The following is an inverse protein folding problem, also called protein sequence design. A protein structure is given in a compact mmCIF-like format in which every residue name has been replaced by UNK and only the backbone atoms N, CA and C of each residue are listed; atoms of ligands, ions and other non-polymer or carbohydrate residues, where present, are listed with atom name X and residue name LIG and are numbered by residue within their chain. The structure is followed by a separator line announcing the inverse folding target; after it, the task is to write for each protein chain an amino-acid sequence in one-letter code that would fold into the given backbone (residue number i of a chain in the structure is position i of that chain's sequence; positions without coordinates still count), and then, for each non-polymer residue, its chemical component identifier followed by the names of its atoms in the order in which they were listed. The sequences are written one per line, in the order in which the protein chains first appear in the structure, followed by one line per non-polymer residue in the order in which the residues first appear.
data_IF_102834655742
#
_entry.id   IF_102834655742
#
_cell.length_a   1.000
_cell.length_b   1.000
_cell.length_c   1.000
_cell.angle_alpha   90.00
_cell.angle_beta   90.00
_cell.angle_gamma   90.00
#
_symmetry.space_group_name_H-M   'P 1'
#
loop_
_entity.id
_entity.type
_entity.pdbx_description
1 polymer ?
#
# COMPACT_ATOMS: atom_id res chain seq x y z
N UNK A 1 17.21 4.52 -3.68
CA UNK A 1 17.28 5.68 -2.63
C UNK A 1 17.33 4.95 -1.39
N UNK A 2 17.91 5.55 -0.40
CA UNK A 2 17.81 5.45 1.18
C UNK A 2 17.15 6.18 1.51
N UNK A 3 15.44 6.01 1.69
CA UNK A 3 14.76 7.04 2.24
C UNK A 3 14.17 6.55 3.31
N UNK A 4 14.94 5.87 4.47
CA UNK A 4 14.36 5.52 6.27
C UNK A 4 13.07 4.65 6.18
N UNK A 5 12.78 4.77 5.46
CA UNK A 5 11.04 4.23 4.83
C UNK A 5 10.95 2.46 6.00
N UNK A 6 12.11 1.89 5.32
CA UNK A 6 12.24 0.24 6.02
C UNK A 6 11.78 -0.12 7.55
N UNK A 7 10.93 -0.49 7.41
CA UNK A 7 9.87 -1.41 8.69
C UNK A 7 9.21 -0.16 9.21
N UNK A 8 8.77 0.94 8.49
CA UNK A 8 8.09 2.38 8.99
C UNK A 8 6.56 1.88 8.70
N UNK A 9 5.16 2.20 9.89
CA UNK A 9 4.20 1.57 9.29
C UNK A 9 3.84 2.85 8.43
N UNK A 10 2.92 2.43 7.46
CA UNK A 10 2.17 3.29 6.29
C UNK A 10 0.84 3.65 5.94
N UNK A 11 0.22 4.42 6.56
CA UNK A 11 -1.53 4.67 5.76
C UNK A 11 -1.56 4.67 4.72
N UNK A 12 -2.14 4.10 3.62
CA UNK A 12 -2.56 5.09 2.40
C UNK A 12 -4.09 4.73 2.22
N UNK A 13 -4.56 5.81 2.39
CA UNK A 13 -6.34 6.12 2.01
C UNK A 13 -6.55 6.21 0.53
N UNK A 14 -7.67 5.47 -0.02
CA UNK A 14 -7.93 5.52 -1.43
C UNK A 14 -6.99 4.31 -2.05
N UNK A 15 -6.17 3.64 -1.48
CA UNK A 15 -5.31 3.07 -1.93
C UNK A 15 -6.07 1.42 -3.09
N UNK A 16 -7.60 1.70 -2.85
CA UNK A 16 -8.05 0.69 -3.88
C UNK A 16 -8.21 1.00 -5.14
N UNK A 17 -7.07 1.91 -6.24
CA UNK A 17 -6.62 1.84 -7.20
C UNK A 17 -6.21 3.73 -7.86
N UNK A 18 -5.94 3.47 -8.68
CA UNK A 18 -5.05 5.03 -9.55
C UNK A 18 -4.08 5.25 -8.68
N UNK A 19 -3.58 6.74 -7.93
CA UNK A 19 -2.17 7.32 -7.49
C UNK A 19 -2.42 6.75 -5.90
N UNK A 20 -3.34 6.00 -5.53
CA UNK A 20 -3.26 5.39 -3.94
C UNK A 20 -2.64 3.76 -4.39
N UNK A 21 -3.51 3.30 -5.32
CA UNK A 21 -2.59 1.83 -4.97
C UNK A 21 -1.21 2.33 -5.81
N UNK A 22 -0.62 3.42 -6.74
CA UNK A 22 0.66 3.73 -6.92
C UNK A 22 1.79 3.66 -6.00
N UNK A 23 1.32 4.54 -4.87
CA UNK A 23 1.68 5.22 -3.61
C UNK A 23 1.89 4.16 -2.56
N UNK A 24 0.76 3.06 -2.84
CA UNK A 24 1.25 1.58 -1.85
C UNK A 24 2.07 1.00 -2.09
N UNK A 25 2.25 0.46 -3.41
CA UNK A 25 3.34 -0.19 -3.71
C UNK A 25 4.71 0.47 -3.60
N UNK A 26 4.88 2.08 -4.15
CA UNK A 26 6.32 2.51 -3.95
C UNK A 26 6.14 1.79 -2.66
N UNK A 27 5.81 2.55 -1.17
CA UNK A 27 6.52 2.19 -0.12
C UNK A 27 6.34 0.61 0.01
N UNK A 28 5.47 -0.15 -0.16
CA UNK A 28 6.08 -1.78 0.34
C UNK A 28 7.28 -1.64 -0.37
N UNK A 29 7.75 -1.29 -1.91
CA UNK A 29 9.27 -1.48 -2.54
C UNK A 29 10.39 -0.99 -1.67
N UNK A 30 9.76 -0.05 -0.94
CA UNK A 30 10.95 0.92 0.38
C UNK A 30 10.88 -0.25 1.38
N UNK A 31 10.29 -1.33 2.11
CA UNK A 31 10.26 -2.16 2.69
C UNK A 31 9.71 -1.60 4.15
N UNK A 32 8.73 -0.52 3.50
CA UNK A 32 7.55 -0.30 4.70
C UNK A 32 6.64 -1.00 4.74
N UNK A 33 5.82 -1.62 5.96
CA UNK A 33 4.46 -1.95 6.52
C UNK A 33 3.71 -1.23 6.07
N UNK A 34 2.96 -1.42 4.75
CA UNK A 34 1.66 -0.49 4.19
C UNK A 34 0.29 -1.48 4.39
N UNK A 35 -0.23 -0.14 5.17
CA UNK A 35 -1.71 -0.51 5.66
C UNK A 35 -2.92 0.19 4.10
N UNK A 36 -3.48 -0.73 3.59
CA UNK A 36 -4.38 -0.66 2.45
C UNK A 36 -5.75 -0.04 2.63
N UNK A 37 -5.88 1.03 2.91
CA UNK A 37 -7.69 1.49 3.06
C UNK A 37 -7.97 2.08 1.75
N UNK A 38 -9.78 1.94 1.99
CA UNK A 38 -10.73 1.80 0.99
C UNK A 38 -12.11 2.49 1.30
N UNK A 39 -12.80 2.84 1.03
CA UNK A 39 -14.08 3.54 1.16
C UNK A 39 -15.12 2.55 -0.11
N UNK A 40 -14.53 2.19 -0.89
CA UNK A 40 -15.86 1.62 -2.01
C UNK A 40 -14.73 0.96 -2.71
N UNK A 41 -14.63 0.28 -3.34
CA UNK A 41 -13.55 -1.22 -3.83
C UNK A 41 -12.77 -2.21 -3.27
N UNK A 42 -13.80 -2.59 -2.36
CA UNK A 42 -13.15 -3.96 -1.41
C UNK A 42 -12.08 -4.95 -2.42
N UNK A 43 -12.47 -5.45 -3.68
CA UNK A 43 -12.08 -6.52 -4.12
C UNK A 43 -10.63 -6.12 -4.68
N UNK A 44 -10.56 -5.18 -5.32
CA UNK A 44 -9.01 -4.01 -5.65
C UNK A 44 -8.12 -3.66 -4.40
N UNK A 45 -8.64 -3.68 -3.40
CA UNK A 45 -7.81 -3.12 -2.56
C UNK A 45 -7.20 -4.53 -1.72
N UNK A 46 -8.16 -5.57 -1.64
CA UNK A 46 -7.19 -6.96 -1.48
C UNK A 46 -6.82 -7.16 -2.48
N UNK A 47 -7.01 -7.02 -3.70
CA UNK A 47 -5.95 -7.24 -4.99
C UNK A 47 -4.56 -6.43 -4.60
N UNK A 48 -4.29 -5.41 -4.31
CA UNK A 48 -3.36 -4.15 -4.10
C UNK A 48 -2.52 -5.30 -2.88
N UNK A 49 -3.80 -5.57 -1.66
CA UNK A 49 -3.13 -6.10 -0.29
C UNK A 49 -2.35 -7.01 -0.67
N UNK A 50 -2.58 -8.32 -1.24
CA UNK A 50 -2.00 -8.70 -1.78
C UNK A 50 -0.84 -9.01 -2.72
N UNK A 51 -0.94 -8.36 -3.56
CA UNK A 51 0.33 -7.58 -4.31
C UNK A 51 1.36 -7.17 -3.24
N UNK A 52 1.34 -6.69 -2.28
CA UNK A 52 2.40 -6.14 -1.29
C UNK A 52 2.12 -7.25 0.05
N UNK A 53 2.01 -8.39 -0.55
CA UNK A 53 2.02 -9.59 0.22
C UNK A 53 1.50 -9.25 1.89
N UNK A 54 0.57 -8.53 1.96
CA UNK A 54 -0.43 -8.44 3.19
C UNK A 54 -1.19 -10.06 3.19
N UNK A 55 -2.10 -10.29 4.19
CA UNK A 55 -2.77 -11.21 4.59
C UNK A 55 -4.54 -10.93 5.20
#
# INVERSE_FOLDING_TARGET
METGLSGKGVLVTGASGGIGAACARAFAAEGARVAVHYHRGEARARDVAAELGGA
#
